data_IF_794627064415
#
_entry.id   IF_794627064415
#
_cell.length_a   1.000
_cell.length_b   1.000
_cell.length_c   1.000
_cell.angle_alpha   90.00
_cell.angle_beta   90.00
_cell.angle_gamma   90.00
#
_symmetry.space_group_name_H-M   'P 1'
#
loop_
_entity.id
_entity.type
_entity.pdbx_description
1 polymer ?
#
# COMPACT_ATOMS: atom_id res chain seq x y z
N UNK A 1 21.30 -26.75 3.13
CA UNK A 1 21.76 -27.45 4.16
C UNK A 1 20.64 -27.99 5.03
N UNK A 2 21.01 -29.29 5.64
CA UNK A 2 19.66 -29.78 5.97
C UNK A 2 20.03 -28.99 7.58
N UNK A 3 20.66 -28.63 8.12
CA UNK A 3 20.28 -28.00 9.90
C UNK A 3 19.48 -26.80 8.90
N UNK A 4 19.81 -26.02 8.22
CA UNK A 4 19.07 -24.89 7.72
C UNK A 4 17.50 -24.96 7.69
N UNK A 5 17.46 -26.11 7.25
CA UNK A 5 16.04 -26.60 6.68
C UNK A 5 15.47 -26.84 7.70
N UNK A 6 16.07 -27.75 8.35
CA UNK A 6 15.26 -27.73 9.93
C UNK A 6 14.81 -26.86 11.21
N UNK A 7 15.98 -25.52 10.55
CA UNK A 7 15.39 -24.54 11.43
C UNK A 7 14.36 -23.60 10.70
N UNK A 8 14.44 -23.45 9.61
CA UNK A 8 13.87 -22.75 8.66
C UNK A 8 12.18 -23.36 8.65
N UNK A 9 11.93 -25.00 8.46
CA UNK A 9 10.80 -25.40 8.42
C UNK A 9 9.56 -25.32 9.17
N UNK A 10 9.95 -25.39 10.35
CA UNK A 10 9.01 -24.87 11.95
C UNK A 10 8.11 -23.62 11.64
N UNK A 11 9.22 -22.22 11.94
CA UNK A 11 7.64 -21.30 11.53
C UNK A 11 7.24 -20.97 10.01
N UNK A 12 8.05 -21.81 9.03
CA UNK A 12 7.21 -21.72 7.27
C UNK A 12 6.00 -22.15 7.58
N UNK A 13 5.55 -23.73 8.21
CA UNK A 13 4.98 -24.48 8.42
C UNK A 13 3.45 -23.72 9.24
N UNK A 14 4.29 -22.89 10.15
CA UNK A 14 3.43 -22.09 11.41
C UNK A 14 2.23 -21.26 10.14
N UNK A 15 3.00 -19.91 9.36
CA UNK A 15 2.52 -18.97 8.77
C UNK A 15 1.53 -19.69 7.82
N UNK A 16 2.28 -20.55 6.75
CA UNK A 16 1.54 -21.35 6.19
C UNK A 16 -0.35 -22.09 7.36
N UNK A 17 -0.18 -22.23 8.02
CA UNK A 17 -1.08 -22.59 9.13
C UNK A 17 -2.22 -21.33 9.19
N UNK A 18 -1.34 -20.12 9.57
CA UNK A 18 -2.03 -19.01 10.13
C UNK A 18 -3.20 -18.46 8.48
N UNK A 19 -2.14 -18.29 7.55
CA UNK A 19 -2.67 -18.44 6.59
C UNK A 19 -4.26 -19.05 6.05
N UNK A 20 -3.90 -20.10 6.11
CA UNK A 20 -4.83 -21.39 5.93
C UNK A 20 -6.30 -21.44 6.69
N UNK A 21 -6.37 -21.11 7.92
CA UNK A 21 -6.98 -21.16 8.73
C UNK A 21 -7.60 -19.73 9.01
N UNK A 22 -7.31 -18.85 8.15
CA UNK A 22 -8.05 -17.46 8.35
C UNK A 22 -9.32 -17.47 7.39
N UNK A 23 -10.14 -17.06 8.66
CA UNK A 23 -11.85 -16.91 7.74
C UNK A 23 -11.94 -15.26 7.97
N UNK A 24 -12.35 -14.49 6.70
CA UNK A 24 -12.86 -13.37 6.82
C UNK A 24 -14.06 -12.92 7.58
N UNK A 25 -13.58 -12.14 8.29
CA UNK A 25 -15.33 -11.39 9.34
C UNK A 25 -15.13 -10.06 8.53
N UNK A 26 -16.95 -9.79 8.10
CA UNK A 26 -17.05 -8.70 7.56
C UNK A 26 -17.24 -7.56 8.81
N UNK A 27 -17.18 -6.37 7.80
CA UNK A 27 -16.56 -5.22 8.60
C UNK A 27 -17.11 -4.34 7.70
N UNK A 28 -17.20 -2.71 8.34
CA UNK A 28 -17.36 -1.68 7.28
C UNK A 28 -16.11 -1.82 6.23
N UNK A 29 -16.28 -0.95 5.12
CA UNK A 29 -15.04 -0.89 4.27
C UNK A 29 -14.28 0.05 4.70
N UNK A 30 -12.23 -0.14 4.33
CA UNK A 30 -11.87 1.14 5.08
C UNK A 30 -11.78 2.35 4.52
N UNK A 31 -11.53 3.28 4.99
CA UNK A 31 -11.74 5.52 4.06
C UNK A 31 -10.29 5.58 3.95
N UNK A 32 -9.33 4.64 3.41
CA UNK A 32 -8.05 4.57 2.87
C UNK A 32 -8.01 4.02 1.28
N UNK A 33 -7.71 5.05 0.40
CA UNK A 33 -6.99 4.23 -0.76
C UNK A 33 -6.28 3.16 -0.94
N UNK A 34 -6.69 1.91 -1.59
CA UNK A 34 -5.77 0.40 -1.62
C UNK A 34 -5.08 0.53 -3.11
N UNK A 35 -3.92 0.14 -3.29
CA UNK A 35 -3.32 0.23 -4.56
C UNK A 35 -3.15 -1.62 -4.08
N UNK A 36 -3.27 -2.51 -5.35
CA UNK A 36 -2.81 -3.62 -5.58
C UNK A 36 -2.53 -3.79 -6.64
N UNK A 37 -1.19 -5.01 -6.29
CA UNK A 37 -0.50 -5.57 -7.07
C UNK A 37 -0.46 -6.98 -7.29
N UNK A 38 -0.84 -7.53 -8.94
CA UNK A 38 -0.52 -8.86 -8.52
C UNK A 38 -0.20 -9.40 -10.14
N UNK A 39 0.76 -10.72 -10.04
CA UNK A 39 1.12 -11.12 -11.70
C UNK A 39 0.36 -11.47 -12.79
N UNK A 40 0.67 -11.49 -13.90
CA UNK A 40 -0.48 -12.22 -14.70
C UNK A 40 -1.06 -13.24 -15.36
N UNK A 41 0.37 -14.03 -14.68
CA UNK A 41 0.59 -15.88 -14.48
C UNK A 41 0.43 -16.02 -12.80
N UNK A 42 0.10 -15.17 -11.92
CA UNK A 42 -0.19 -16.18 -10.98
C UNK A 42 -0.53 -17.51 -10.94
N UNK A 43 -0.53 -18.43 -10.39
CA UNK A 43 -1.24 -19.40 -10.63
C UNK A 43 -2.22 -19.65 -8.99
N UNK A 44 -1.80 -18.37 -7.79
CA UNK A 44 -2.50 -18.62 -6.76
C UNK A 44 -3.72 -17.53 -6.53
N UNK A 45 -3.46 -16.51 -7.34
CA UNK A 45 -4.35 -14.97 -6.98
C UNK A 45 -4.27 -14.85 -8.65
N UNK A 46 -5.73 -14.76 -8.79
CA UNK A 46 -6.41 -14.47 -10.52
C UNK A 46 -6.36 -13.05 -10.42
N UNK A 47 -6.01 -12.46 -11.60
CA UNK A 47 -6.29 -10.96 -11.70
C UNK A 47 -7.85 -10.51 -11.22
N UNK A 48 -9.00 -11.55 -11.36
CA UNK A 48 -10.33 -10.95 -10.54
C UNK A 48 -10.42 -10.81 -9.22
N UNK A 49 -10.00 -11.69 -8.82
CA UNK A 49 -9.43 -11.58 -7.30
C UNK A 49 -9.48 -11.26 -6.54
N UNK A 50 -7.89 -10.18 -7.48
CA UNK A 50 -6.77 -9.38 -6.90
C UNK A 50 -7.73 -8.01 -6.69
N UNK A 51 -8.71 -7.73 -7.81
CA UNK A 51 -9.65 -6.57 -8.27
C UNK A 51 -10.79 -6.72 -7.19
N UNK A 52 -11.16 -7.78 -6.57
CA UNK A 52 -12.08 -7.94 -5.67
C UNK A 52 -11.64 -6.61 -4.47
N UNK A 53 -10.51 -6.54 -4.27
CA UNK A 53 -10.22 -5.66 -3.02
C UNK A 53 -10.74 -4.30 -3.49
N UNK A 54 -11.59 -3.25 -4.24
CA UNK A 54 -12.20 -2.29 -4.57
C UNK A 54 -13.62 -2.71 -3.39
N UNK A 55 -14.16 -4.00 -3.16
CA UNK A 55 -15.01 -3.85 -2.27
C UNK A 55 -14.70 -3.65 -0.85
N UNK A 56 -13.50 -3.52 -0.54
CA UNK A 56 -12.75 -3.26 0.96
C UNK A 56 -12.57 -1.84 1.21
N UNK A 57 -13.00 -0.90 0.27
CA UNK A 57 -12.53 0.27 0.53
C UNK A 57 -13.54 1.27 0.13
N UNK A 58 -14.07 2.20 0.45
CA UNK A 58 -14.77 3.95 -0.01
C UNK A 58 -13.90 4.42 -1.06
N UNK A 59 -12.41 4.49 -0.33
CA UNK A 59 -11.69 5.90 -0.95
C UNK A 59 -10.90 5.29 -2.39
N UNK A 60 -11.20 4.28 -3.36
CA UNK A 60 -10.80 3.78 -4.25
C UNK A 60 -9.76 2.78 -4.12
N UNK A 61 -9.77 1.87 -5.34
CA UNK A 61 -8.81 1.00 -5.48
C UNK A 61 -8.10 1.31 -7.02
N UNK A 62 -6.93 0.88 -6.54
CA UNK A 62 -5.77 1.34 -8.47
C UNK A 62 -4.84 -0.40 -8.59
N UNK A 63 -5.50 -1.00 -9.45
CA UNK A 63 -5.02 -2.25 -9.77
C UNK A 63 -3.87 -2.47 -10.47
N UNK A 64 -3.24 -2.95 -10.03
CA UNK A 64 -1.88 -3.40 -11.07
C UNK A 64 -1.64 -4.38 -11.43
N UNK A 65 -1.65 -4.81 -12.97
CA UNK A 65 -0.59 -5.73 -13.10
C UNK A 65 0.58 -6.18 -13.29
N UNK A 66 1.41 -6.81 -13.39
CA UNK A 66 2.87 -7.25 -13.90
C UNK A 66 3.31 -8.01 -14.38
N UNK A 67 4.35 -8.43 -15.14
CA UNK A 67 4.48 -9.67 -15.74
C UNK A 67 5.46 -10.40 -14.81
N UNK A 68 4.42 -11.93 -14.91
CA UNK A 68 5.09 -12.94 -13.72
C UNK A 68 4.02 -13.77 -12.89
N UNK A 69 4.83 -14.47 -12.74
CA UNK A 69 4.13 -15.27 -11.50
C UNK A 69 3.78 -14.84 -9.99
N UNK A 70 3.81 -15.75 -8.85
CA UNK A 70 3.11 -15.60 -7.75
C UNK A 70 4.58 -14.91 -7.16
N UNK A 71 5.65 -14.76 -7.87
CA UNK A 71 7.43 -13.82 -6.93
C UNK A 71 7.20 -12.98 -8.26
N UNK A 72 6.45 -12.75 -8.97
CA UNK A 72 6.91 -11.20 -10.11
C UNK A 72 7.42 -10.07 -9.32
N UNK A 73 7.38 -10.01 -7.76
CA UNK A 73 8.26 -8.82 -7.45
C UNK A 73 9.74 -9.08 -7.25
N UNK A 74 10.38 -10.25 -7.52
CA UNK A 74 11.30 -10.53 -7.99
C UNK A 74 12.39 -10.17 -9.09
N UNK A 75 11.51 -9.64 -9.72
CA UNK A 75 11.97 -9.18 -11.40
C UNK A 75 11.51 -7.78 -11.34
N UNK A 76 10.61 -7.36 -10.19
CA UNK A 76 10.52 -6.27 -11.03
C UNK A 76 10.15 -4.80 -9.52
N UNK A 77 11.20 -5.29 -8.75
CA UNK A 77 11.81 -4.68 -7.41
C UNK A 77 11.72 -2.73 -7.75
N UNK A 78 12.30 -2.42 -8.59
CA UNK A 78 12.00 -1.29 -9.14
C UNK A 78 10.98 -0.34 -9.57
N UNK A 79 9.97 -1.26 -10.72
CA UNK A 79 8.49 -0.72 -11.14
C UNK A 79 7.72 -0.81 -9.43
N UNK A 80 7.83 -2.10 -8.45
CA UNK A 80 7.15 -1.97 -7.85
C UNK A 80 7.13 -0.98 -6.96
N UNK A 81 8.71 -0.37 -6.30
CA UNK A 81 8.95 0.85 -5.78
C UNK A 81 8.31 1.93 -6.08
N UNK A 82 8.09 2.36 -7.19
CA UNK A 82 8.17 3.50 -8.39
C UNK A 82 6.50 3.63 -8.41
N UNK A 83 5.69 2.23 -7.93
CA UNK A 83 4.12 2.17 -8.09
C UNK A 83 3.76 3.00 -6.55
N UNK A 84 4.73 2.16 -5.36
CA UNK A 84 4.13 2.67 -3.93
C UNK A 84 4.86 3.92 -4.06
N UNK A 85 6.16 4.37 -4.36
CA UNK A 85 6.26 5.77 -4.26
C UNK A 85 5.16 7.06 -4.54
N UNK A 86 4.69 6.13 -5.96
CA UNK A 86 4.00 7.03 -6.40
C UNK A 86 2.28 6.98 -5.74
N UNK A 87 1.80 6.31 -5.22
CA UNK A 87 0.43 6.06 -4.18
C UNK A 87 0.77 6.74 -3.14
N UNK A 88 1.95 6.90 -2.39
CA UNK A 88 2.26 7.59 -1.46
C UNK A 88 2.25 9.57 -1.44
N UNK A 89 2.50 9.48 -2.73
CA UNK A 89 2.45 11.34 -3.01
C UNK A 89 1.33 11.48 -3.32
N UNK A 90 0.26 10.50 -3.95
CA UNK A 90 -0.93 10.97 -4.50
C UNK A 90 -1.73 11.09 -3.23
N UNK A 91 -1.90 10.47 -1.73
CA UNK A 91 -2.12 10.92 -0.52
C UNK A 91 -1.62 11.74 0.40
N UNK A 92 0.04 12.35 -0.35
CA UNK A 92 0.23 13.62 0.33
C UNK A 92 0.09 14.37 -0.25
N UNK A 93 -0.28 14.85 -1.46
CA UNK A 93 -0.95 16.07 -2.13
C UNK A 93 -2.21 16.72 -1.21
N UNK A 94 -2.40 17.21 -0.48
CA UNK A 94 -3.08 18.60 0.21
C UNK A 94 -4.44 18.39 -0.65
N UNK A 95 -5.31 18.28 0.08
CA UNK A 95 -6.77 17.97 -0.23
C UNK A 95 -6.96 19.75 -1.25
N UNK A 96 -7.65 19.66 -1.92
CA UNK A 96 -8.22 20.96 -2.54
C UNK A 96 -9.13 22.03 -1.15
N UNK A 97 -8.48 22.17 -0.34
CA UNK A 97 -8.77 23.24 1.14
C UNK A 97 -7.51 23.20 2.15
N UNK A 98 -6.89 22.49 1.80
CA UNK A 98 -5.18 22.39 2.54
C UNK A 98 -4.21 23.25 1.61
N UNK A 99 -4.63 24.42 1.03
CA UNK A 99 -3.41 25.48 0.68
C UNK A 99 -3.40 26.31 2.01
N UNK A 100 -1.82 26.16 2.44
CA UNK A 100 -1.09 26.77 4.01
C UNK A 100 -1.81 28.25 3.50
N UNK A 101 -1.84 28.56 5.17
CA UNK A 101 -2.19 29.88 5.44
C UNK A 101 -0.73 30.36 5.67
N UNK A 102 -0.20 31.13 4.08
CA UNK A 102 1.15 31.40 4.52
C UNK A 102 0.75 32.51 5.54
N UNK A 103 1.99 32.23 6.05
CA UNK A 103 2.14 32.94 7.31
C UNK A 103 2.44 34.97 7.12
N UNK A 104 1.34 35.85 6.72
CA UNK A 104 1.84 37.32 6.83
C UNK A 104 2.43 37.78 7.54
N UNK A 105 3.89 38.11 7.00
CA UNK A 105 4.46 39.02 7.92
C UNK A 105 4.29 40.29 8.38
N UNK A 106 3.95 40.35 9.46
CA UNK A 106 3.50 42.41 9.89
C UNK A 106 4.86 43.11 10.63
N UNK A 107 4.80 44.05 9.95
CA UNK A 107 6.31 45.18 10.44
C UNK A 107 5.28 45.77 11.72
N UNK A 108 6.42 45.32 12.72
CA UNK A 108 6.76 46.34 13.89
C UNK A 108 6.67 47.27 13.46
N UNK A 109 5.63 48.28 14.10
CA UNK A 109 5.92 49.74 13.79
C UNK A 109 6.86 50.26 14.42
N UNK A 110 7.53 51.32 14.72
CA UNK A 110 8.09 52.10 15.68
C UNK A 110 7.67 52.73 16.41
N UNK A 111 8.13 53.20 17.76
CA UNK A 111 7.59 54.54 17.96
C UNK A 111 9.07 55.55 18.25
N UNK A 112 7.62 56.95 17.96
CA UNK A 112 8.27 58.05 18.09
C UNK A 112 8.41 58.66 19.32
N UNK A 113 9.06 59.88 19.28
CA UNK A 113 10.10 60.22 20.32
C UNK A 113 9.79 60.64 21.60
N UNK A 114 10.52 60.50 22.56
CA UNK A 114 10.44 61.23 24.03
C UNK A 114 12.27 61.78 23.96
#
# INVERSE_FOLDING_TARGET
>A
DPDVMEMVMPPLRADYRAVGAYTWQPGPPLAVPVTVLVGDRDPVVPVAAAAAWREHTTAGSDLRVLPGGHFYLDQSVPEVAGIVRSALRATAAPGPGQRALLHGESPVGTPGPQ
#
